data_IF_527381419865
#
_entry.id   IF_527381419865
#
_cell.length_a   1.000
_cell.length_b   1.000
_cell.length_c   1.000
_cell.angle_alpha   90.00
_cell.angle_beta   90.00
_cell.angle_gamma   90.00
#
_symmetry.space_group_name_H-M   'P 1'
#
loop_
_entity.id
_entity.type
_entity.pdbx_description
1 polymer ?
#
# COMPACT_ATOMS: atom_id res chain seq x y z
N UNK A 1 8.41 -16.32 7.20
CA UNK A 1 9.20 -15.28 6.26
C UNK A 1 8.28 -15.27 5.12
N UNK A 2 7.58 -14.07 4.83
CA UNK A 2 6.87 -14.13 4.01
C UNK A 2 6.40 -12.62 3.56
N UNK A 3 6.80 -11.59 4.43
CA UNK A 3 6.62 -10.24 4.12
C UNK A 3 5.81 -9.83 2.98
N UNK A 4 4.67 -9.64 2.69
CA UNK A 4 3.85 -9.02 1.11
C UNK A 4 4.57 -9.65 -0.02
N UNK A 5 4.67 -10.90 -0.04
CA UNK A 5 5.09 -11.43 -1.03
C UNK A 5 3.89 -11.73 -1.48
N UNK A 6 2.72 -12.01 -1.39
CA UNK A 6 1.58 -11.44 -1.97
C UNK A 6 0.81 -10.01 -2.47
N UNK A 7 1.92 -8.63 -2.34
CA UNK A 7 0.79 -7.81 -2.39
C UNK A 7 0.12 -7.52 -3.72
N UNK A 8 0.82 -8.20 -4.73
CA UNK A 8 0.41 -7.95 -6.18
C UNK A 8 -0.89 -8.36 -6.69
N UNK A 9 -1.45 -9.53 -5.15
CA UNK A 9 -3.21 -10.14 -5.28
C UNK A 9 -3.95 -8.92 -4.87
N UNK A 10 -3.88 -7.79 -4.27
CA UNK A 10 -4.73 -6.80 -3.73
C UNK A 10 -5.36 -6.17 -5.06
N UNK A 11 -6.56 -6.08 -4.95
CA UNK A 11 -7.44 -5.61 -5.59
C UNK A 11 -8.45 -4.34 -5.31
N UNK A 12 -8.19 -3.26 -6.16
CA UNK A 12 -9.58 -2.37 -5.54
C UNK A 12 -10.35 -2.64 -5.18
N UNK A 13 -11.10 -2.11 -4.04
CA UNK A 13 -11.59 -2.65 -2.90
C UNK A 13 -11.42 -3.70 -1.67
N UNK A 14 -10.32 -4.15 -2.35
CA UNK A 14 -10.31 -4.92 -1.07
C UNK A 14 -9.64 -4.22 0.69
N UNK A 15 -9.68 -5.00 1.39
CA UNK A 15 -9.40 -4.13 2.42
C UNK A 15 -8.15 -4.57 3.54
N UNK A 16 -7.99 -4.39 4.38
CA UNK A 16 -6.97 -4.22 5.07
C UNK A 16 -7.05 -3.45 6.57
N UNK A 17 -6.25 -3.96 7.62
CA UNK A 17 -6.12 -3.30 9.20
C UNK A 17 -5.15 -3.14 9.46
N UNK A 18 -5.01 -1.87 10.16
CA UNK A 18 -3.59 -1.21 11.04
C UNK A 18 -4.00 -1.30 12.20
N UNK A 19 -3.37 -2.35 13.09
CA UNK A 19 -3.89 -2.38 14.63
C UNK A 19 -2.68 -1.54 14.99
N UNK A 20 -3.12 -0.52 16.11
CA UNK A 20 -2.18 0.99 16.60
C UNK A 20 -2.48 1.21 17.99
N UNK A 21 -1.84 1.09 19.10
CA UNK A 21 -2.47 1.44 20.63
C UNK A 21 -3.84 1.04 20.72
N UNK A 22 -4.10 -0.40 20.31
CA UNK A 22 -5.55 -1.11 20.63
C UNK A 22 -6.48 -0.77 19.72
N UNK A 23 -6.48 -0.01 18.92
CA UNK A 23 -7.47 0.72 17.94
C UNK A 23 -6.93 -0.02 17.09
N UNK A 24 -8.23 -0.26 15.75
CA UNK A 24 -8.20 -1.17 14.77
C UNK A 24 -8.73 -0.10 13.25
N UNK A 25 -7.70 0.19 12.13
CA UNK A 25 -7.74 1.43 12.07
C UNK A 25 -7.74 0.46 10.13
N UNK A 26 -9.64 0.89 9.20
CA UNK A 26 -9.87 0.03 8.69
C UNK A 26 -8.83 1.12 6.82
N UNK A 27 -8.83 -0.06 6.04
CA UNK A 27 -8.34 1.00 5.16
C UNK A 27 -9.19 0.23 3.88
N UNK A 28 -9.54 0.63 2.51
CA UNK A 28 -9.99 0.22 1.37
C UNK A 28 -8.75 0.64 0.33
N UNK A 29 -8.59 -0.75 -0.53
CA UNK A 29 -7.77 -0.36 -1.85
C UNK A 29 -8.26 0.46 -2.61
N UNK A 30 -7.49 1.30 -3.53
CA UNK A 30 -8.04 2.50 -4.23
C UNK A 30 -7.06 2.29 -5.51
N UNK A 31 -5.84 1.20 -5.43
CA UNK A 31 -5.07 0.72 -6.67
C UNK A 31 -3.79 0.59 -6.24
N UNK A 32 -3.42 0.66 -7.59
CA UNK A 32 -1.76 0.39 -7.40
C UNK A 32 -0.76 0.64 -8.29
N UNK A 33 0.31 0.60 -8.47
CA UNK A 33 1.12 0.72 -9.62
C UNK A 33 2.46 0.77 -9.41
N UNK A 34 3.55 0.32 -10.64
CA UNK A 34 5.02 0.13 -10.46
C UNK A 34 5.54 1.23 -10.62
N UNK A 35 6.44 1.64 -9.51
CA UNK A 35 7.50 2.40 -10.02
C UNK A 35 9.10 2.44 -9.93
N UNK A 36 10.30 3.14 -10.33
CA UNK A 36 11.04 3.04 -10.32
C UNK A 36 12.03 2.77 -8.55
N UNK A 37 12.92 2.66 -8.02
CA UNK A 37 13.20 2.96 -6.68
C UNK A 37 13.37 4.36 -6.34
N UNK A 38 13.95 4.94 -7.13
CA UNK A 38 14.13 6.78 -7.08
C UNK A 38 12.61 7.28 -6.65
N UNK A 39 11.88 6.91 -7.47
CA UNK A 39 10.34 7.59 -7.65
C UNK A 39 9.59 7.58 -6.06
N UNK A 40 9.92 6.47 -5.11
CA UNK A 40 9.19 6.32 -4.32
C UNK A 40 8.87 7.54 -3.55
N UNK A 41 10.25 8.35 -3.44
CA UNK A 41 9.89 9.60 -2.49
C UNK A 41 8.57 10.83 -3.26
N UNK A 42 7.95 10.58 -4.29
CA UNK A 42 7.08 11.21 -5.11
C UNK A 42 5.67 10.96 -4.52
N UNK A 43 5.70 9.69 -4.15
CA UNK A 43 3.96 9.14 -3.84
C UNK A 43 3.58 9.69 -3.14
N UNK A 44 3.62 10.64 -2.20
CA UNK A 44 2.64 11.94 -1.01
C UNK A 44 2.45 12.83 -1.31
N UNK A 45 2.85 13.34 -2.92
CA UNK A 45 2.29 14.97 -3.59
C UNK A 45 1.14 15.01 -3.57
N UNK A 46 0.24 13.98 -3.62
CA UNK A 46 -1.06 14.24 -3.63
C UNK A 46 -2.34 12.95 -2.65
N UNK A 47 -1.35 12.44 -1.72
CA UNK A 47 -2.21 11.97 -0.70
C UNK A 47 -2.93 12.79 0.10
N UNK A 48 -3.69 12.51 0.89
CA UNK A 48 -4.18 13.04 1.89
C UNK A 48 -3.63 12.52 3.53
N UNK A 49 -3.68 13.43 3.95
CA UNK A 49 -2.89 12.88 5.84
C UNK A 49 -3.24 11.55 6.26
N UNK A 50 -4.67 11.09 5.82
CA UNK A 50 -4.75 10.05 6.00
C UNK A 50 -5.06 8.59 5.27
N UNK A 51 -4.07 9.11 3.85
CA UNK A 51 -3.87 8.06 3.22
C UNK A 51 -2.65 6.43 3.71
N UNK A 52 -2.94 5.18 3.33
CA UNK A 52 -1.64 4.48 3.28
C UNK A 52 -1.51 3.69 2.28
N UNK A 53 -0.09 3.93 2.21
CA UNK A 53 0.99 2.88 0.31
C UNK A 53 1.34 1.66 1.74
N UNK A 54 0.92 0.90 1.03
CA UNK A 54 1.91 -0.72 1.08
C UNK A 54 2.87 -0.74 0.28
N UNK A 55 4.08 -0.74 0.45
CA UNK A 55 4.81 -1.15 -0.57
C UNK A 55 5.89 -2.63 -0.38
N UNK A 56 6.44 -2.74 -1.53
CA UNK A 56 7.44 -4.19 -1.99
C UNK A 56 8.45 -3.86 -2.83
N UNK A 57 9.41 -4.69 -2.93
CA UNK A 57 10.42 -4.88 -4.42
C UNK A 57 9.47 -5.55 -4.85
N UNK A 58 9.68 -5.31 -6.43
CA UNK A 58 8.81 -5.86 -7.50
C UNK A 58 9.70 -5.86 -9.03
N UNK A 59 9.89 -6.75 -9.64
CA UNK A 59 9.34 -8.33 -9.35
C UNK A 59 10.40 -9.32 -8.35
N UNK A 60 9.69 -10.22 -7.98
CA UNK A 60 10.56 -11.15 -7.13
C UNK A 60 11.69 -11.44 -7.57
N UNK A 61 12.95 -11.66 -6.93
CA UNK A 61 13.95 -11.91 -6.73
C UNK A 61 15.06 -10.89 -7.30
N UNK A 62 14.84 -9.76 -8.09
CA UNK A 62 15.26 -8.97 -8.78
C UNK A 62 15.49 -7.73 -8.27
N UNK A 63 14.30 -7.12 -7.40
CA UNK A 63 14.09 -6.36 -6.59
C UNK A 63 14.37 -4.74 -7.59
N UNK A 64 14.43 -4.75 -9.00
CA UNK A 64 14.56 -3.62 -10.00
C UNK A 64 13.51 -2.38 -9.73
N UNK A 65 12.50 -3.00 -9.20
CA UNK A 65 11.40 -1.51 -9.07
C UNK A 65 10.43 -1.73 -7.60
N UNK A 66 9.93 -1.06 -7.31
CA UNK A 66 8.69 -0.72 -6.18
C UNK A 66 6.96 -1.33 -6.70
N UNK A 67 6.50 -2.04 -5.59
CA UNK A 67 4.88 -2.42 -6.08
C UNK A 67 4.47 -0.85 -5.06
N UNK A 68 3.53 -0.42 -5.55
CA UNK A 68 2.88 0.59 -4.38
C UNK A 68 1.40 -0.07 -4.54
N UNK A 69 0.96 -0.51 -3.47
CA UNK A 69 -0.64 -0.18 -3.60
C UNK A 69 -1.37 0.77 -2.39
N UNK A 70 -1.69 1.88 -2.99
CA UNK A 70 -2.48 2.97 -2.56
C UNK A 70 -3.98 2.11 -1.76
N UNK A 71 -4.47 2.86 -0.47
CA UNK A 71 -5.52 2.88 0.33
C UNK A 71 -6.14 4.06 0.52
N UNK A 72 -7.43 4.44 0.93
CA UNK A 72 -7.58 5.29 2.18
C UNK A 72 -8.48 4.59 3.03
N UNK A 73 -8.55 5.54 3.98
CA UNK A 73 -9.50 4.87 5.80
C UNK A 73 -10.96 4.59 5.11
N UNK A 74 -11.34 3.59 5.76
CA UNK A 74 -12.33 3.25 5.27
C UNK A 74 -13.35 4.19 6.78
N UNK A 75 -14.14 5.50 6.55
CA UNK A 75 -14.80 6.17 7.28
C UNK A 75 -15.97 5.50 7.75
N UNK A 76 -16.11 5.28 9.16
CA UNK A 76 -17.67 4.49 10.17
C UNK A 76 -18.44 5.87 10.27
N UNK A 77 -19.70 5.86 9.28
CA UNK A 77 -20.47 6.97 9.96
C UNK A 77 -21.59 6.10 10.58
#
# INVERSE_FOLDING_TARGET
KNTFYNLDKLETGDVFIIVYQGYAYKYEVTGSEVVKPEEFGVTGENATYDDVVLYTCTPLWTAAKRLLVHSKPVSFY
#
